data_IF_492635927492
#
_entry.id   IF_492635927492
#
_cell.length_a   1.000
_cell.length_b   1.000
_cell.length_c   1.000
_cell.angle_alpha   90.00
_cell.angle_beta   90.00
_cell.angle_gamma   90.00
#
_symmetry.space_group_name_H-M   'P 1'
#
loop_
_entity.id
_entity.type
_entity.pdbx_description
1 polymer ?
#
# COMPACT_ATOMS: atom_id res chain seq x y z
N UNK A 1 -65.50 20.36 17.73
CA UNK A 1 -64.43 20.49 19.04
C UNK A 1 -63.30 19.24 18.55
N UNK A 2 -62.31 20.54 17.65
CA UNK A 2 -61.33 21.37 18.09
C UNK A 2 -61.12 22.12 19.22
N UNK A 3 -59.41 21.32 19.70
CA UNK A 3 -58.80 21.66 20.96
C UNK A 3 -57.81 21.01 20.19
N UNK A 4 -56.81 22.35 19.65
CA UNK A 4 -55.26 21.93 19.42
C UNK A 4 -54.55 22.69 18.57
N UNK A 5 -55.06 23.96 17.66
CA UNK A 5 -54.76 24.22 16.85
C UNK A 5 -54.41 25.97 17.53
N UNK A 6 -54.49 25.97 18.71
CA UNK A 6 -54.93 27.49 19.16
C UNK A 6 -53.93 27.62 20.30
N UNK A 7 -52.88 26.61 20.88
CA UNK A 7 -51.91 26.50 21.50
C UNK A 7 -50.47 26.85 20.44
N UNK A 8 -50.72 26.55 19.16
CA UNK A 8 -49.20 26.75 18.46
C UNK A 8 -49.15 28.78 18.32
N UNK A 9 -50.78 29.12 18.17
CA UNK A 9 -50.78 30.64 17.78
C UNK A 9 -50.34 31.43 18.81
N UNK A 10 -50.28 31.41 20.48
CA UNK A 10 -50.26 31.78 21.08
C UNK A 10 -48.73 32.27 21.64
N UNK A 11 -47.69 31.38 21.11
CA UNK A 11 -46.27 31.00 21.30
C UNK A 11 -45.25 32.03 19.92
N UNK A 12 -45.92 32.22 19.27
CA UNK A 12 -44.97 33.36 18.12
C UNK A 12 -45.58 34.55 17.46
N UNK A 13 -46.43 35.28 18.99
CA UNK A 13 -46.99 36.28 19.06
C UNK A 13 -45.73 37.60 19.96
N UNK A 14 -45.45 36.51 21.13
CA UNK A 14 -44.61 37.34 22.55
C UNK A 14 -43.62 36.72 22.86
N UNK A 15 -42.59 36.31 21.99
CA UNK A 15 -41.04 36.48 22.06
C UNK A 15 -40.18 36.80 20.60
N UNK A 16 -40.09 38.00 20.44
CA UNK A 16 -39.10 38.31 19.22
C UNK A 16 -37.70 38.81 20.33
N UNK A 17 -36.33 38.19 19.85
CA UNK A 17 -35.40 38.54 20.48
C UNK A 17 -35.16 37.70 21.73
N UNK A 18 -34.01 37.18 20.89
CA UNK A 18 -32.95 36.09 21.74
C UNK A 18 -33.52 34.38 20.92
N UNK A 19 -33.25 34.10 20.20
CA UNK A 19 -31.97 33.02 20.22
C UNK A 19 -31.26 33.13 18.26
N UNK A 20 -29.84 33.12 18.90
CA UNK A 20 -29.44 33.64 17.43
C UNK A 20 -29.58 32.56 16.55
N UNK A 21 -29.52 32.36 15.04
CA UNK A 21 -29.07 31.42 14.15
C UNK A 21 -28.58 30.51 14.61
N UNK A 22 -28.13 29.19 14.98
CA UNK A 22 -27.65 28.20 14.82
C UNK A 22 -27.65 28.29 13.27
N UNK A 23 -26.69 28.44 12.34
CA UNK A 23 -26.16 27.55 11.17
C UNK A 23 -25.30 26.70 11.72
N UNK A 24 -26.34 25.35 12.26
CA UNK A 24 -25.24 24.42 11.22
C UNK A 24 -24.95 23.82 10.32
N UNK A 25 -23.51 24.68 10.34
CA UNK A 25 -23.27 23.94 9.33
C UNK A 25 -22.12 23.00 9.53
N UNK A 26 -22.83 21.79 9.40
CA UNK A 26 -22.50 20.60 9.25
C UNK A 26 -21.99 20.43 7.68
N UNK A 27 -20.63 20.39 8.16
CA UNK A 27 -19.77 20.71 6.29
C UNK A 27 -20.05 18.86 6.15
N UNK A 28 -20.96 18.83 5.04
CA UNK A 28 -21.23 17.11 4.52
C UNK A 28 -19.61 17.50 3.76
N UNK A 29 -18.45 16.77 4.51
CA UNK A 29 -17.43 16.33 3.58
C UNK A 29 -17.41 15.60 2.32
N UNK A 30 -17.95 16.13 0.97
CA UNK A 30 -17.90 15.34 -0.02
C UNK A 30 -16.47 15.10 -0.39
N UNK A 31 -16.44 13.08 -0.63
CA UNK A 31 -15.44 12.97 -0.86
C UNK A 31 -15.15 12.57 -2.42
N UNK A 32 -15.10 14.05 -2.87
CA UNK A 32 -14.81 14.64 -4.10
C UNK A 32 -13.21 14.64 -3.75
N UNK A 33 -12.53 14.34 -5.11
CA UNK A 33 -11.08 14.82 -5.48
C UNK A 33 -10.49 16.28 -5.38
N UNK A 34 -9.92 16.45 -4.74
CA UNK A 34 -9.01 17.80 -4.77
C UNK A 34 -8.89 18.42 -6.55
N UNK A 35 -8.37 19.77 -6.63
CA UNK A 35 -7.66 20.17 -7.58
C UNK A 35 -6.16 19.52 -7.30
N UNK A 36 -5.04 20.06 -8.37
CA UNK A 36 -3.51 19.71 -8.12
C UNK A 36 -3.43 20.59 -7.54
N UNK A 37 -4.03 21.96 -7.55
CA UNK A 37 -3.64 23.46 -6.52
C UNK A 37 -4.22 23.30 -5.39
N UNK A 38 -5.15 22.81 -5.19
CA UNK A 38 -5.75 22.70 -3.82
C UNK A 38 -5.01 22.03 -2.74
N UNK A 39 -4.07 20.39 -3.89
CA UNK A 39 -3.64 19.56 -3.26
C UNK A 39 -2.09 20.51 -2.63
N UNK A 40 -1.58 21.24 -3.48
CA UNK A 40 -0.58 22.04 -3.33
C UNK A 40 -0.51 23.08 -2.14
N UNK A 41 -1.55 23.70 -2.13
CA UNK A 41 -1.57 24.53 -0.78
C UNK A 41 -1.75 24.25 0.20
N UNK A 42 -2.27 22.67 0.60
CA UNK A 42 -2.41 21.82 1.48
C UNK A 42 -1.12 21.15 1.92
N UNK A 43 -0.38 21.11 0.91
CA UNK A 43 1.45 20.77 0.91
C UNK A 43 0.99 19.07 0.35
N UNK A 44 0.21 18.98 -0.31
CA UNK A 44 0.93 17.57 -1.18
C UNK A 44 1.14 17.86 -2.69
N UNK A 45 1.80 16.91 -3.21
CA UNK A 45 2.44 16.98 -4.57
C UNK A 45 1.59 15.89 -5.40
N UNK A 46 1.22 16.08 -6.74
CA UNK A 46 0.52 15.78 -8.02
C UNK A 46 0.69 14.27 -7.82
N UNK A 47 2.34 13.85 -7.53
CA UNK A 47 2.66 12.76 -7.97
C UNK A 47 2.54 11.63 -6.92
N UNK A 48 1.17 11.86 -5.93
CA UNK A 48 0.82 11.38 -4.54
C UNK A 48 0.29 10.23 -5.11
N UNK A 49 0.71 9.15 -4.51
CA UNK A 49 -0.01 7.60 -4.74
C UNK A 49 -0.33 7.16 -3.35
N UNK A 50 -2.27 7.02 -3.80
CA UNK A 50 -2.70 6.22 -2.55
C UNK A 50 -2.31 5.52 -1.33
N UNK A 51 -1.19 4.63 -2.00
CA UNK A 51 -0.57 3.58 -1.51
C UNK A 51 -0.05 4.06 -0.08
N UNK A 52 0.48 5.19 0.02
CA UNK A 52 1.21 6.32 1.09
C UNK A 52 0.54 6.51 2.04
N UNK A 53 -1.12 7.46 1.72
CA UNK A 53 -1.71 7.29 2.62
C UNK A 53 -1.98 6.15 3.05
N UNK A 54 -1.95 4.69 3.24
CA UNK A 54 -2.31 3.65 3.60
C UNK A 54 -1.32 4.21 5.07
N UNK A 55 -0.07 4.57 4.82
CA UNK A 55 1.47 4.26 5.57
C UNK A 55 1.09 4.99 6.86
N UNK A 56 0.10 6.31 6.92
CA UNK A 56 0.17 7.32 7.83
C UNK A 56 0.08 7.10 9.31
N UNK A 57 -1.21 5.81 9.77
CA UNK A 57 -1.19 5.47 10.81
C UNK A 57 0.15 5.44 11.40
N UNK A 58 0.77 4.29 10.62
CA UNK A 58 2.31 4.26 11.38
C UNK A 58 3.20 5.30 11.26
N UNK A 59 2.85 6.10 11.55
CA UNK A 59 3.49 7.53 11.91
C UNK A 59 2.76 8.46 12.90
N UNK A 60 1.46 8.03 13.24
CA UNK A 60 0.79 9.15 14.25
C UNK A 60 0.41 10.13 12.92
N UNK A 61 -0.07 10.05 12.11
CA UNK A 61 -0.46 11.44 10.78
C UNK A 61 -1.85 11.07 10.62
N UNK A 62 -2.73 10.61 11.72
CA UNK A 62 -3.97 10.31 10.79
C UNK A 62 -4.74 11.06 10.45
N UNK A 63 -4.90 12.45 11.24
CA UNK A 63 -5.54 13.31 10.98
C UNK A 63 -5.25 14.00 9.32
N UNK A 64 -4.60 13.51 8.90
CA UNK A 64 -4.44 13.86 6.54
C UNK A 64 -4.41 12.80 6.33
N UNK A 65 -5.39 11.71 6.80
CA UNK A 65 -5.13 10.79 5.86
C UNK A 65 -6.26 10.74 4.60
N UNK A 66 -7.50 11.64 5.21
CA UNK A 66 -8.67 12.54 4.34
C UNK A 66 -8.20 12.87 3.47
N UNK A 67 -7.35 14.51 3.75
CA UNK A 67 -6.84 15.01 2.71
C UNK A 67 -5.50 14.67 1.48
N UNK A 68 -4.87 13.54 2.12
CA UNK A 68 -3.63 12.12 1.31
C UNK A 68 -4.89 11.59 0.59
N UNK A 69 -6.19 11.23 0.72
CA UNK A 69 -6.87 10.41 0.09
C UNK A 69 -7.74 11.15 -1.40
N UNK A 70 -7.89 12.60 -1.05
CA UNK A 70 -8.75 13.11 -1.96
C UNK A 70 -7.62 13.67 -3.02
N UNK A 71 -6.72 14.06 -2.95
CA UNK A 71 -5.15 14.52 -3.59
C UNK A 71 -4.18 13.34 -4.01
N UNK A 72 -4.07 12.10 -3.67
CA UNK A 72 -3.34 11.13 -4.60
C UNK A 72 -3.73 10.04 -5.51
N UNK A 73 -3.14 10.13 -6.77
CA UNK A 73 -3.33 9.31 -7.75
C UNK A 73 -4.12 7.81 -7.32
N UNK A 74 -5.13 7.13 -7.65
CA UNK A 74 -5.65 5.61 -7.21
C UNK A 74 -4.33 5.23 -8.74
N UNK A 75 -3.46 4.58 -8.02
CA UNK A 75 -2.78 3.72 -8.62
C UNK A 75 -3.37 2.70 -9.48
N UNK A 76 -3.03 2.35 -10.76
CA UNK A 76 -3.52 1.27 -11.28
C UNK A 76 -3.50 0.42 -10.43
N UNK A 77 -3.96 -0.86 -9.90
CA UNK A 77 -4.09 -2.35 -9.29
C UNK A 77 -3.32 -2.59 -9.49
N UNK A 78 -1.57 -2.61 -8.64
CA UNK A 78 -0.45 -3.47 -9.14
C UNK A 78 -0.89 -4.55 -9.51
N UNK A 79 -0.83 -4.94 -11.04
CA UNK A 79 -1.49 -5.51 -11.58
C UNK A 79 -1.15 -6.98 -10.73
N UNK A 80 -2.22 -7.55 -10.56
CA UNK A 80 -2.23 -8.58 -9.69
C UNK A 80 -1.97 -9.72 -10.24
N UNK A 81 -0.37 -9.99 -9.98
CA UNK A 81 0.31 -10.87 -10.90
C UNK A 81 -0.16 -12.66 -10.09
N UNK A 82 0.23 -13.59 -11.47
CA UNK A 82 0.10 -14.87 -10.64
C UNK A 82 1.13 -14.76 -9.62
N UNK A 83 0.99 -15.68 -8.14
CA UNK A 83 2.08 -16.25 -7.63
C UNK A 83 2.54 -17.41 -7.62
N UNK A 84 3.73 -17.87 -7.08
CA UNK A 84 4.20 -19.39 -8.01
C UNK A 84 4.35 -19.94 -6.59
N UNK A 85 4.18 -21.39 -6.87
CA UNK A 85 3.79 -22.58 -6.00
C UNK A 85 5.68 -22.29 -4.97
N UNK A 86 6.31 -22.30 -5.78
CA UNK A 86 7.75 -22.02 -5.44
C UNK A 86 8.87 -21.33 -6.55
N UNK A 87 9.90 -21.14 -5.82
CA UNK A 87 11.62 -20.63 -6.41
C UNK A 87 12.65 -21.49 -6.44
N UNK A 88 13.61 -21.32 -7.42
CA UNK A 88 14.64 -21.64 -7.45
C UNK A 88 15.63 -20.58 -7.44
N UNK A 89 16.63 -19.96 -5.99
CA UNK A 89 17.93 -19.35 -6.52
C UNK A 89 19.24 -19.76 -6.76
N UNK A 90 19.21 -19.40 -8.03
CA UNK A 90 20.46 -20.21 -9.29
C UNK A 90 21.80 -19.37 -8.57
N UNK A 91 22.43 -20.07 -8.33
CA UNK A 91 23.74 -19.41 -7.67
C UNK A 91 25.25 -19.92 -8.36
N UNK A 92 26.28 -19.64 -8.66
CA UNK A 92 27.46 -20.53 -8.59
C UNK A 92 28.36 -20.03 -7.45
N UNK A 93 28.86 -21.21 -6.65
CA UNK A 93 30.05 -20.57 -5.78
C UNK A 93 31.37 -20.55 -5.96
N UNK A 94 31.04 -20.55 -7.78
CA UNK A 94 32.86 -19.91 -7.71
C UNK A 94 32.54 -18.42 -7.85
N UNK A 95 31.44 -17.73 -8.35
CA UNK A 95 31.31 -16.29 -7.96
C UNK A 95 30.57 -15.77 -7.25
N UNK A 96 30.13 -16.16 -6.29
CA UNK A 96 28.95 -15.62 -5.09
C UNK A 96 29.97 -14.70 -4.18
N UNK A 97 31.20 -15.03 -3.90
CA UNK A 97 32.20 -14.13 -3.37
C UNK A 97 31.39 -12.36 -3.75
N UNK A 98 31.52 -12.55 -4.72
CA UNK A 98 31.01 -10.88 -5.39
C UNK A 98 29.78 -10.51 -5.15
N UNK A 99 28.70 -11.07 -4.78
CA UNK A 99 27.40 -10.53 -4.23
C UNK A 99 27.21 -10.72 -2.96
N UNK A 100 27.62 -9.80 -2.17
CA UNK A 100 27.99 -9.88 -0.95
C UNK A 100 26.39 -9.45 -0.04
N UNK A 101 25.00 -9.30 -0.66
CA UNK A 101 23.61 -9.24 -0.07
C UNK A 101 23.22 -10.34 -0.16
N UNK A 102 23.67 -11.04 -1.24
CA UNK A 102 22.95 -12.36 -2.41
C UNK A 102 23.85 -13.63 -1.24
N UNK A 103 25.30 -13.49 -1.10
CA UNK A 103 25.93 -14.42 -0.11
C UNK A 103 25.31 -14.76 1.45
N UNK A 104 25.34 -13.63 2.09
CA UNK A 104 24.52 -13.14 3.57
C UNK A 104 23.14 -13.94 3.52
N UNK A 105 22.34 -13.21 2.20
CA UNK A 105 21.08 -14.15 1.72
C UNK A 105 21.02 -15.68 1.85
N UNK A 106 21.91 -16.22 1.35
CA UNK A 106 21.60 -17.87 1.07
C UNK A 106 22.20 -18.54 1.78
N UNK A 107 23.75 -18.21 2.74
CA UNK A 107 24.16 -18.62 3.85
C UNK A 107 23.48 -18.54 5.03
N UNK A 108 22.69 -17.48 5.09
CA UNK A 108 21.87 -17.05 6.73
C UNK A 108 21.03 -18.23 6.47
N UNK A 109 20.43 -17.34 7.67
CA UNK A 109 19.00 -18.33 8.19
C UNK A 109 17.93 -17.75 7.44
N UNK A 110 18.04 -16.54 7.03
CA UNK A 110 16.90 -15.22 5.91
C UNK A 110 15.99 -16.53 4.94
N UNK A 111 16.95 -16.82 3.84
CA UNK A 111 16.01 -18.01 3.00
C UNK A 111 15.49 -19.08 4.08
N UNK A 112 15.32 -19.24 5.20
CA UNK A 112 14.44 -20.06 5.51
C UNK A 112 13.16 -19.72 6.10
N UNK A 113 12.80 -18.52 6.06
CA UNK A 113 11.63 -18.05 6.58
C UNK A 113 10.36 -18.80 5.12
N UNK A 114 11.12 -18.93 3.87
CA UNK A 114 9.97 -19.33 2.70
C UNK A 114 10.24 -21.01 2.80
N UNK A 115 10.62 -21.55 3.81
CA UNK A 115 10.82 -22.86 4.04
C UNK A 115 11.12 -23.84 2.82
N UNK A 116 9.82 -24.72 2.25
CA UNK A 116 9.91 -25.42 1.12
C UNK A 116 9.93 -24.92 -0.65
N UNK A 117 9.18 -23.54 0.21
CA UNK A 117 9.02 -22.43 -1.21
C UNK A 117 10.11 -22.18 -1.80
N UNK A 118 11.51 -22.08 -1.06
CA UNK A 118 12.35 -21.01 -1.38
C UNK A 118 13.79 -22.24 -1.75
N UNK A 119 14.05 -22.42 -3.08
CA UNK A 119 15.52 -23.45 -2.97
C UNK A 119 16.51 -23.10 -3.44
N UNK A 120 18.07 -23.59 -3.04
CA UNK A 120 19.22 -22.91 -3.63
C UNK A 120 19.38 -24.06 -4.58
N UNK A 121 19.94 -23.45 -5.74
CA UNK A 121 20.34 -24.38 -6.64
C UNK A 121 21.66 -24.06 -7.53
N UNK A 122 22.49 -24.91 -7.10
CA UNK A 122 23.81 -24.62 -7.63
C UNK A 122 24.17 -24.71 -8.90
N UNK A 123 24.13 -23.88 -9.75
CA UNK A 123 24.40 -23.45 -11.46
C UNK A 123 25.94 -23.39 -11.80
N UNK A 124 26.30 -24.00 -12.50
CA UNK A 124 27.87 -23.21 -12.39
C UNK A 124 28.15 -22.10 -13.87
N UNK A 125 29.23 -21.22 -13.47
CA UNK A 125 28.71 -20.04 -14.13
C UNK A 125 27.62 -18.83 -14.31
N UNK A 126 26.44 -19.34 -13.65
CA UNK A 126 25.76 -18.68 -13.33
C UNK A 126 25.91 -17.27 -12.51
N UNK A 127 24.99 -16.28 -12.85
CA UNK A 127 24.67 -15.09 -12.26
C UNK A 127 23.46 -15.11 -10.80
N UNK A 128 23.88 -14.27 -9.87
CA UNK A 128 22.44 -14.68 -9.06
C UNK A 128 20.93 -14.43 -9.97
N UNK A 129 20.00 -15.67 -9.58
CA UNK A 129 18.90 -15.20 -10.56
C UNK A 129 17.84 -15.68 -9.69
N UNK A 130 17.13 -15.60 -9.79
CA UNK A 130 15.49 -15.96 -8.84
C UNK A 130 14.34 -16.72 -10.55
N UNK A 131 14.46 -18.28 -10.30
CA UNK A 131 14.01 -18.98 -11.14
C UNK A 131 12.59 -19.24 -10.67
N UNK A 132 10.93 -18.70 -10.74
CA UNK A 132 9.98 -18.97 -10.51
C UNK A 132 9.56 -20.23 -11.31
N UNK A 133 8.44 -21.37 -10.24
CA UNK A 133 8.51 -22.37 -11.03
C UNK A 133 6.87 -22.58 -10.67
N UNK A 134 6.53 -23.09 -11.81
CA UNK A 134 4.85 -23.62 -12.05
C UNK A 134 4.96 -25.10 -11.29
N UNK A 135 3.60 -25.22 -10.61
CA UNK A 135 3.15 -26.66 -9.96
C UNK A 135 3.88 -27.42 -10.63
N UNK A 136 4.05 -27.64 -11.96
CA UNK A 136 5.05 -29.00 -12.90
C UNK A 136 6.18 -28.77 -12.51
N UNK A 137 7.06 -27.61 -11.71
CA UNK A 137 8.24 -27.41 -11.83
C UNK A 137 9.14 -27.33 -12.59
N UNK A 138 8.27 -26.56 -14.10
CA UNK A 138 9.08 -25.81 -14.94
C UNK A 138 9.32 -24.69 -14.53
N UNK A 139 10.49 -24.09 -14.64
CA UNK A 139 10.74 -22.48 -15.05
C UNK A 139 9.64 -21.53 -15.59
N UNK A 140 8.73 -20.91 -14.98
CA UNK A 140 7.81 -19.91 -16.20
C UNK A 140 8.56 -18.39 -15.88
N UNK A 141 9.49 -17.93 -15.15
CA UNK A 141 10.09 -16.78 -14.91
C UNK A 141 11.63 -17.03 -14.48
N UNK A 142 12.08 -16.12 -14.92
CA UNK A 142 13.66 -15.40 -14.40
C UNK A 142 13.89 -14.21 -14.37
N UNK A 143 14.46 -14.26 -13.11
CA UNK A 143 15.14 -12.73 -12.91
C UNK A 143 16.61 -12.27 -12.29
N UNK A 144 17.72 -11.79 -13.17
CA UNK A 144 18.30 -11.32 -12.70
C UNK A 144 18.56 -10.42 -11.07
N UNK A 145 18.99 -11.08 -9.88
CA UNK A 145 19.20 -10.13 -8.93
C UNK A 145 19.99 -9.47 -8.49
N UNK A 146 21.67 -9.74 -9.46
CA UNK A 146 23.08 -9.74 -9.04
C UNK A 146 22.94 -8.02 -8.47
N UNK A 147 21.94 -7.13 -8.55
CA UNK A 147 21.73 -5.83 -7.56
C UNK A 147 21.06 -5.97 -6.92
N UNK A 148 20.22 -7.01 -6.09
CA UNK A 148 19.53 -6.57 -4.95
C UNK A 148 20.14 -6.79 -3.70
N UNK A 149 19.53 -6.19 -2.98
CA UNK A 149 19.89 -5.90 -1.51
C UNK A 149 18.72 -7.10 -0.45
N UNK A 150 18.85 -7.58 0.51
CA UNK A 150 18.51 -8.65 0.63
C UNK A 150 16.72 -7.99 1.32
N UNK A 151 16.53 -6.39 1.48
CA UNK A 151 15.15 -6.35 1.91
C UNK A 151 14.13 -6.23 0.52
N UNK A 152 15.35 -5.93 -0.80
CA UNK A 152 14.32 -6.31 -2.05
C UNK A 152 14.25 -7.75 -2.55
N UNK A 153 15.01 -8.40 -2.17
CA UNK A 153 14.86 -9.93 -1.83
C UNK A 153 13.59 -10.43 -1.35
N UNK A 154 13.76 -9.83 -0.04
CA UNK A 154 12.24 -10.33 1.05
C UNK A 154 10.95 -9.81 0.45
N UNK A 155 10.96 -8.65 0.23
CA UNK A 155 10.01 -7.95 -0.51
C UNK A 155 9.26 -8.81 -1.86
N UNK A 156 10.19 -9.11 -2.72
CA UNK A 156 9.43 -9.84 -4.00
C UNK A 156 9.27 -11.37 -3.68
N UNK A 157 9.76 -12.13 -3.00
CA UNK A 157 9.59 -13.70 -2.67
C UNK A 157 8.07 -13.35 -1.52
N UNK A 158 7.94 -12.54 -1.31
CA UNK A 158 6.60 -12.71 0.14
C UNK A 158 5.32 -12.05 -1.20
N UNK A 159 6.19 -11.14 -2.25
CA UNK A 159 4.70 -10.95 -3.30
C UNK A 159 4.84 -12.09 -4.18
N UNK A 160 5.61 -12.68 -4.56
CA UNK A 160 5.80 -13.13 -5.88
C UNK A 160 5.78 -14.85 -5.86
N UNK A 161 5.60 -15.67 -4.13
CA UNK A 161 5.70 -16.81 -3.81
C UNK A 161 3.69 -16.95 -3.24
N UNK A 162 3.12 -18.24 -2.86
CA UNK A 162 2.04 -18.28 -2.74
C UNK A 162 2.28 -18.68 -1.16
#
# INVERSE_FOLDING_TARGET
MHSGDLFFLFVMILFPLLHASVSSDAQYVTEDPLSEEECREIGFTPNLKCNTCNLLPKFNLEEIITDCQRCCAKEAKEEEHERYPFAEMEICECNLHRFPQITAFVRGDMKDQWGNKLRIRHVRGTLPTIALKGEDGQTQKSLNVEKWDTDTLTEFLNDWLE
#
